data_IF_611074973279
#
_entry.id   IF_611074973279
#
_cell.length_a   1.000
_cell.length_b   1.000
_cell.length_c   1.000
_cell.angle_alpha   90.00
_cell.angle_beta   90.00
_cell.angle_gamma   90.00
#
_symmetry.space_group_name_H-M   'P 1'
#
loop_
_entity.id
_entity.type
_entity.pdbx_description
1 polymer ?
#
# COMPACT_ATOMS: atom_id res chain seq x y z
N UNK A 1 -0.33 11.36 8.83
CA UNK A 1 -1.97 11.11 9.42
C UNK A 1 -2.76 10.05 8.21
N UNK A 2 -2.74 11.02 7.11
CA UNK A 2 -3.87 10.49 6.07
C UNK A 2 -3.43 9.27 5.56
N UNK A 3 -2.11 8.95 5.14
CA UNK A 3 -1.28 7.84 4.58
C UNK A 3 -2.09 6.14 5.43
N UNK A 4 -1.98 6.60 6.95
CA UNK A 4 -2.50 5.82 7.77
C UNK A 4 -3.98 5.30 7.83
N UNK A 5 -4.57 5.28 6.99
CA UNK A 5 -5.85 5.43 6.76
C UNK A 5 -6.18 4.56 5.61
N UNK A 6 -5.06 4.23 5.20
CA UNK A 6 -5.27 3.06 3.56
C UNK A 6 -4.94 1.87 4.03
N UNK A 7 -4.89 1.44 4.66
CA UNK A 7 -4.57 -0.10 5.30
C UNK A 7 -6.23 -0.90 5.53
N UNK A 8 -6.58 -1.10 4.28
CA UNK A 8 -8.30 -1.73 4.74
C UNK A 8 -8.05 -3.64 5.47
N UNK A 9 -6.59 -3.79 5.47
CA UNK A 9 -6.44 -5.17 6.48
C UNK A 9 -5.92 -4.75 7.99
N UNK A 10 -5.55 -3.58 8.15
CA UNK A 10 -4.69 -3.38 9.61
C UNK A 10 -5.62 -3.03 10.72
N UNK A 11 -5.62 -4.61 11.37
CA UNK A 11 -6.42 -5.07 12.52
C UNK A 11 -5.25 -5.56 13.54
N UNK A 12 -6.00 -5.93 14.43
CA UNK A 12 -5.09 -6.88 15.75
C UNK A 12 -6.54 -7.46 16.50
N UNK A 13 -6.15 -8.51 16.11
CA UNK A 13 -7.28 -9.60 16.66
C UNK A 13 -6.75 -9.64 18.13
N UNK A 14 -5.99 -9.63 18.71
CA UNK A 14 -5.78 -9.60 19.73
C UNK A 14 -7.01 -8.89 20.66
N UNK A 15 -6.85 -7.43 20.26
CA UNK A 15 -8.07 -6.22 20.53
C UNK A 15 -9.02 -5.99 20.15
N UNK A 16 -9.22 -6.52 19.15
CA UNK A 16 -10.63 -6.47 18.27
C UNK A 16 -10.61 -5.07 17.54
N UNK A 17 -9.65 -4.78 17.04
CA UNK A 17 -9.35 -3.13 17.04
C UNK A 17 -8.21 -3.16 15.89
N UNK A 18 -9.06 -1.75 14.75
CA UNK A 18 -8.73 -1.61 13.72
C UNK A 18 -7.72 -0.59 13.57
N UNK A 19 -6.75 -0.32 12.74
CA UNK A 19 -6.10 1.11 12.62
C UNK A 19 -7.15 2.11 12.19
N UNK A 20 -8.05 2.46 11.79
CA UNK A 20 -9.32 2.74 11.14
C UNK A 20 -9.83 3.66 12.97
N UNK A 21 -10.26 2.69 13.49
CA UNK A 21 -10.54 3.13 15.16
C UNK A 21 -9.55 3.75 15.95
N UNK A 22 -8.54 2.94 15.95
CA UNK A 22 -7.13 3.34 16.58
C UNK A 22 -6.46 4.55 16.74
N UNK A 23 -6.75 5.18 15.23
CA UNK A 23 -6.40 6.54 14.95
C UNK A 23 -7.27 7.85 15.36
N UNK A 24 -8.00 7.99 15.70
CA UNK A 24 -9.16 8.97 15.71
C UNK A 24 -8.47 9.10 18.07
N UNK A 25 -8.75 7.70 18.14
CA UNK A 25 -8.74 7.32 19.37
C UNK A 25 -7.28 7.85 20.31
N UNK A 26 -6.31 8.43 19.56
CA UNK A 26 -5.39 8.20 19.67
C UNK A 26 -4.27 9.41 19.29
N UNK A 27 -4.52 10.30 18.59
CA UNK A 27 -4.10 11.09 17.60
C UNK A 27 -5.62 12.17 17.14
N UNK A 28 -5.14 14.00 16.96
CA UNK A 28 -5.40 14.80 16.69
C UNK A 28 -6.39 14.43 14.88
N UNK A 29 -7.03 14.18 14.67
CA UNK A 29 -7.10 14.01 13.22
C UNK A 29 -7.10 15.53 12.47
N UNK A 30 -7.11 15.64 11.40
CA UNK A 30 -6.65 16.81 10.59
C UNK A 30 -9.11 16.97 10.52
N UNK A 31 -8.98 18.78 10.31
CA UNK A 31 -9.88 19.30 10.37
C UNK A 31 -10.73 18.69 8.48
N UNK A 32 -11.93 18.15 8.64
CA UNK A 32 -12.38 18.17 7.40
C UNK A 32 -11.88 18.78 5.95
N UNK A 33 -12.02 20.13 6.14
CA UNK A 33 -11.00 21.36 5.33
C UNK A 33 -9.77 20.59 4.98
N UNK A 34 -8.99 20.10 5.38
CA UNK A 34 -8.35 19.01 4.75
C UNK A 34 -7.88 18.32 4.33
N UNK A 35 -9.01 17.58 4.25
CA UNK A 35 -9.07 16.33 3.62
C UNK A 35 -9.68 16.62 2.15
N UNK A 36 -10.72 17.51 2.42
CA UNK A 36 -11.64 17.89 1.22
C UNK A 36 -10.22 18.61 0.40
N UNK A 37 -9.29 19.32 0.81
CA UNK A 37 -8.65 20.02 -0.18
C UNK A 37 -7.53 18.73 -0.91
N UNK A 38 -6.82 17.80 0.10
CA UNK A 38 -6.39 16.53 -0.62
C UNK A 38 -7.34 16.03 -1.15
N UNK A 39 -8.83 15.33 -1.06
CA UNK A 39 -8.92 14.70 -1.60
C UNK A 39 -10.12 14.86 -2.62
N UNK A 40 -10.24 16.35 -2.68
CA UNK A 40 -11.20 16.83 -3.65
C UNK A 40 -12.57 16.88 -2.65
N UNK A 41 -13.64 18.25 -3.24
CA UNK A 41 -14.67 18.50 -2.84
C UNK A 41 -15.87 17.81 -3.97
N UNK A 42 -15.66 17.06 -5.07
CA UNK A 42 -16.61 16.66 -5.76
C UNK A 42 -15.56 15.42 -6.81
N UNK A 43 -16.78 14.03 -6.84
CA UNK A 43 -16.77 13.32 -7.66
C UNK A 43 -16.42 13.21 -9.18
N UNK A 44 -17.51 13.32 -9.81
CA UNK A 44 -17.82 14.21 -10.77
C UNK A 44 -17.57 15.62 -11.44
N UNK A 45 -16.76 16.15 -11.55
CA UNK A 45 -15.30 15.96 -12.68
C UNK A 45 -14.49 15.96 -10.73
N UNK A 46 -13.50 14.87 -10.70
CA UNK A 46 -12.76 14.96 -9.59
C UNK A 46 -11.98 15.38 -9.41
N UNK A 47 -11.14 16.49 -8.49
CA UNK A 47 -10.54 17.28 -7.91
C UNK A 47 -9.49 17.64 -7.10
N UNK A 48 -9.39 16.17 -6.45
CA UNK A 48 -8.48 15.93 -5.65
C UNK A 48 -6.98 16.26 -6.23
N UNK A 49 -6.03 15.76 -5.35
CA UNK A 49 -4.65 15.77 -5.28
C UNK A 49 -4.47 14.31 -6.49
N UNK A 50 -3.42 14.76 -6.93
CA UNK A 50 -2.36 14.01 -7.58
C UNK A 50 -1.22 13.61 -7.16
N UNK A 51 -0.97 12.66 -6.01
CA UNK A 51 0.97 12.45 -6.00
C UNK A 51 1.42 11.81 -7.32
N UNK A 52 2.17 12.60 -8.06
CA UNK A 52 3.47 11.78 -8.89
C UNK A 52 5.11 11.83 -8.61
N UNK A 53 5.26 10.67 -9.04
CA UNK A 53 6.79 10.35 -8.25
C UNK A 53 7.26 9.18 -9.76
N UNK A 54 8.21 9.60 -10.19
CA UNK A 54 8.58 9.48 -11.10
C UNK A 54 9.99 7.97 -11.00
N UNK A 55 9.55 6.83 -10.41
CA UNK A 55 10.44 5.56 -10.05
C UNK A 55 11.77 5.71 -11.01
N UNK A 56 11.45 5.24 -12.40
CA UNK A 56 13.24 5.14 -13.11
C UNK A 56 12.50 6.20 -14.17
N UNK A 57 13.84 5.45 -15.28
CA UNK A 57 13.44 6.54 -16.64
C UNK A 57 11.90 6.13 -17.78
N UNK A 58 11.36 4.84 -17.20
CA UNK A 58 10.19 4.44 -17.87
C UNK A 58 8.70 4.37 -17.29
N UNK A 59 8.89 3.97 -15.61
CA UNK A 59 7.72 4.18 -14.80
C UNK A 59 7.76 5.07 -13.83
N UNK A 60 6.20 5.81 -13.83
CA UNK A 60 5.89 7.04 -12.90
C UNK A 60 4.89 6.68 -12.28
N UNK A 61 4.82 6.32 -11.10
CA UNK A 61 4.11 6.26 -9.76
C UNK A 61 3.16 7.40 -9.67
N UNK A 62 1.80 7.15 -10.02
CA UNK A 62 0.38 7.84 -9.45
C UNK A 62 -0.26 7.62 -7.99
N UNK A 63 -0.36 8.31 -7.45
CA UNK A 63 -1.24 8.40 -5.95
C UNK A 63 -2.60 8.94 -6.58
N UNK A 64 -3.82 8.88 -6.88
CA UNK A 64 -4.72 9.78 -7.16
C UNK A 64 -5.40 9.66 -5.26
N UNK A 65 -6.06 10.57 -4.61
CA UNK A 65 -6.45 11.08 -3.13
C UNK A 65 -7.71 11.25 -3.41
N UNK A 66 -8.88 10.64 -3.03
CA UNK A 66 -10.54 10.81 -3.29
C UNK A 66 -11.01 10.42 -1.80
N UNK A 67 -12.01 10.88 -1.90
CA UNK A 67 -13.08 11.61 -0.60
C UNK A 67 -13.15 10.01 0.70
N UNK A 68 -13.29 8.74 -0.06
CA UNK A 68 -12.89 7.46 0.43
C UNK A 68 -12.13 6.11 0.04
N UNK A 69 -10.72 6.57 -1.11
CA UNK A 69 -10.04 5.81 -1.28
C UNK A 69 -9.03 6.11 -1.38
N UNK A 70 -8.29 5.82 -1.85
CA UNK A 70 -6.68 6.21 -2.78
C UNK A 70 -6.52 5.54 -4.02
N UNK A 71 -6.51 5.54 -5.49
CA UNK A 71 -6.32 4.87 -6.05
C UNK A 71 -4.87 5.06 -6.54
N UNK A 72 -4.51 3.95 -7.19
CA UNK A 72 -2.77 3.82 -7.71
C UNK A 72 -2.95 3.19 -9.19
N UNK A 73 -1.61 3.75 -10.12
CA UNK A 73 -1.11 3.42 -10.97
C UNK A 73 0.39 3.64 -11.19
N UNK A 74 0.83 2.94 -12.10
CA UNK A 74 2.02 2.70 -12.58
C UNK A 74 1.54 3.27 -13.95
N UNK A 75 2.36 4.48 -14.55
CA UNK A 75 1.92 4.87 -15.68
C UNK A 75 0.56 5.03 -16.06
N UNK A 76 -0.11 4.30 -17.00
CA UNK A 76 -1.47 4.32 -17.30
C UNK A 76 -2.22 2.78 -16.56
N UNK A 77 -1.10 2.31 -15.74
CA UNK A 77 -1.62 0.97 -15.69
C UNK A 77 -2.01 0.55 -13.94
N UNK A 78 -3.65 0.59 -13.59
CA UNK A 78 -3.96 0.41 -12.57
C UNK A 78 -3.35 -1.02 -11.32
N UNK A 79 -3.24 -0.19 -10.62
CA UNK A 79 -2.54 -0.75 -9.33
C UNK A 79 -4.08 -1.33 -8.40
N UNK A 80 -4.50 -1.05 -8.01
CA UNK A 80 -5.69 -1.16 -6.95
C UNK A 80 -6.41 0.45 -6.62
N UNK A 81 -6.92 0.09 -5.49
CA UNK A 81 -7.63 1.27 -4.55
C UNK A 81 -7.80 0.37 -2.91
N UNK A 82 -7.68 1.34 -2.32
CA UNK A 82 -8.29 1.23 -0.97
C UNK A 82 -9.75 1.46 -0.45
N UNK A 83 -10.43 1.68 -1.47
CA UNK A 83 -11.94 2.01 -1.17
C UNK A 83 -12.89 0.84 -0.22
N UNK A 84 -13.67 1.02 0.12
CA UNK A 84 -14.86 -0.33 0.19
C UNK A 84 -15.19 -1.40 -0.51
N UNK A 85 -14.94 -1.43 -2.08
CA UNK A 85 -14.37 -2.57 -2.65
C UNK A 85 -13.14 -2.65 -3.16
N UNK A 86 -12.03 -2.83 -2.06
CA UNK A 86 -10.71 -2.61 -2.40
C UNK A 86 -10.04 -4.14 -3.33
N UNK A 87 -9.06 -3.24 -4.25
CA UNK A 87 -8.35 -4.46 -5.02
C UNK A 87 -6.99 -4.02 -5.02
N UNK A 88 -5.72 -4.85 -4.71
CA UNK A 88 -4.66 -4.48 -4.62
C UNK A 88 -3.55 -5.26 -5.28
N UNK A 89 -2.89 -4.68 -6.03
CA UNK A 89 -2.00 -5.40 -7.44
C UNK A 89 -0.62 -6.25 -6.25
N UNK A 90 -0.65 -6.01 -4.87
CA UNK A 90 -0.17 -6.69 -4.10
C UNK A 90 1.67 -7.26 -4.52
N UNK A 91 2.33 -6.06 -4.63
CA UNK A 91 3.97 -6.42 -4.68
C UNK A 91 4.25 -7.23 -3.55
N UNK A 92 5.23 -7.89 -4.14
CA UNK A 92 5.99 -9.02 -3.19
C UNK A 92 6.93 -8.18 -1.96
N UNK A 93 7.00 -8.44 -1.40
CA UNK A 93 8.01 -7.50 -0.03
C UNK A 93 9.29 -7.31 -0.92
N UNK A 94 9.92 -8.10 -1.59
CA UNK A 94 10.98 -7.90 -2.32
C UNK A 94 10.78 -6.81 -3.59
N UNK A 95 10.00 -7.20 -4.53
CA UNK A 95 9.53 -5.66 -5.06
C UNK A 95 9.52 -4.67 -4.81
N UNK A 96 8.66 -4.31 -3.66
CA UNK A 96 8.69 -3.14 -2.86
C UNK A 96 9.99 -2.66 -2.60
N UNK A 97 10.76 -3.33 -1.88
CA UNK A 97 12.05 -3.25 -1.17
C UNK A 97 12.77 -2.50 -2.91
N UNK A 98 12.96 -3.37 -3.88
CA UNK A 98 14.00 -2.63 -4.98
C UNK A 98 13.33 -1.39 -5.59
N UNK A 99 12.02 -0.80 -5.37
CA UNK A 99 11.64 0.18 -6.27
C UNK A 99 12.11 1.14 -4.91
N UNK A 100 11.87 1.09 -3.12
CA UNK A 100 12.19 1.92 -2.27
C UNK A 100 13.76 2.26 -1.97
N UNK A 101 14.41 0.82 -2.79
CA UNK A 101 16.29 1.19 -2.60
C UNK A 101 16.69 2.74 -3.48
N UNK A 102 16.06 2.47 -4.44
CA UNK A 102 16.27 3.45 -5.67
C UNK A 102 15.57 4.89 -5.25
N UNK A 103 14.94 5.26 -4.53
CA UNK A 103 13.92 6.38 -4.34
C UNK A 103 15.37 7.55 -3.61
N UNK A 104 15.56 8.31 -4.46
CA UNK A 104 16.96 9.27 -3.48
C UNK A 104 15.77 10.57 -3.21
N UNK A 105 14.64 10.53 -2.96
CA UNK A 105 13.94 11.78 -2.97
C UNK A 105 13.52 11.92 -1.57
N UNK A 106 12.32 10.91 -1.37
CA UNK A 106 11.58 10.60 0.11
C UNK A 106 11.30 9.34 0.13
N UNK A 107 12.18 8.53 0.38
CA UNK A 107 11.97 6.68 0.80
C UNK A 107 11.00 6.21 1.37
N UNK A 108 10.95 7.17 2.72
CA UNK A 108 9.17 7.06 3.46
C UNK A 108 8.23 7.46 3.15
N UNK A 109 8.01 8.42 2.16
CA UNK A 109 6.58 8.97 2.02
C UNK A 109 6.49 8.04 0.59
N UNK A 110 7.41 7.61 -0.18
CA UNK A 110 7.27 6.18 -1.17
C UNK A 110 6.75 4.99 -0.62
N UNK A 111 7.80 4.71 0.43
CA UNK A 111 7.57 3.44 1.39
C UNK A 111 5.72 3.15 1.74
N UNK A 112 5.79 4.31 2.68
CA UNK A 112 3.92 4.61 2.91
C UNK A 112 2.56 4.24 2.20
N UNK A 113 3.01 4.88 0.94
CA UNK A 113 2.24 5.33 -0.05
C UNK A 113 1.99 4.06 -1.40
N UNK A 114 3.36 3.19 -1.02
CA UNK A 114 3.18 1.95 -1.73
C UNK A 114 2.77 0.49 -0.36
N UNK A 115 3.12 0.42 0.39
CA UNK A 115 2.99 -0.44 1.32
C UNK A 115 1.41 -0.87 1.50
N UNK A 116 0.56 -0.49 1.42
CA UNK A 116 -0.69 -1.05 1.33
C UNK A 116 -1.29 -1.69 -0.20
N UNK A 117 -0.27 -1.74 -1.02
CA UNK A 117 0.21 -2.76 -2.47
C UNK A 117 0.56 -3.60 -2.19
N UNK A 118 1.22 -4.29 -0.93
CA UNK A 118 2.41 -5.28 -0.80
C UNK A 118 1.71 -5.98 0.25
N UNK A 119 2.21 -7.51 -0.41
CA UNK A 119 2.09 -8.27 0.70
C UNK A 119 3.54 -9.02 0.94
N UNK A 120 3.25 -9.55 2.46
CA UNK A 120 4.38 -10.48 2.85
C UNK A 120 4.04 -11.67 3.29
N UNK A 121 5.34 -12.71 4.10
CA UNK A 121 4.84 -13.71 4.49
C UNK A 121 5.50 -13.76 5.85
N UNK A 122 5.15 -14.92 6.65
CA UNK A 122 5.70 -14.83 7.80
C UNK A 122 6.99 -14.99 7.85
N UNK A 123 7.52 -15.30 7.34
CA UNK A 123 9.37 -15.45 7.26
C UNK A 123 9.84 -14.31 7.49
N UNK A 124 9.13 -13.15 6.71
CA UNK A 124 9.58 -11.95 6.40
C UNK A 124 8.88 -10.43 7.55
N UNK A 125 8.30 -11.39 8.49
CA UNK A 125 7.36 -10.45 9.47
C UNK A 125 9.00 -9.58 9.90
N UNK A 126 9.64 -10.33 10.57
CA UNK A 126 10.91 -9.18 11.47
C UNK A 126 11.22 -8.30 10.61
N UNK A 127 11.55 -8.67 9.50
CA UNK A 127 12.52 -7.14 8.64
C UNK A 127 10.89 -6.20 8.01
N UNK A 128 9.89 -6.88 7.87
CA UNK A 128 9.01 -6.13 8.04
C UNK A 128 8.71 -5.26 9.25
N UNK A 129 8.36 -5.87 10.08
CA UNK A 129 8.19 -5.09 11.32
C UNK A 129 9.19 -4.06 11.47
N UNK A 130 10.79 -4.44 11.23
CA UNK A 130 11.53 -3.48 11.58
C UNK A 130 11.63 -2.51 10.63
N UNK A 131 11.30 -2.87 9.45
CA UNK A 131 11.63 -1.54 8.06
C UNK A 131 10.36 -0.43 8.28
N UNK A 132 9.01 -0.93 8.68
CA UNK A 132 7.93 -0.43 8.98
C UNK A 132 8.40 0.90 10.36
N UNK A 133 9.03 0.08 11.55
CA UNK A 133 8.77 0.95 12.60
C UNK A 133 10.62 1.92 12.31
N UNK A 134 10.96 1.91 11.49
CA UNK A 134 12.33 2.48 10.86
C UNK A 134 11.93 3.57 10.05
N UNK A 135 10.96 3.50 9.39
CA UNK A 135 10.42 4.28 8.19
C UNK A 135 9.40 5.35 9.27
N UNK A 136 8.68 4.77 9.76
CA UNK A 136 7.57 5.61 10.79
C UNK A 136 8.58 6.63 11.84
N UNK A 137 9.95 6.36 12.24
CA UNK A 137 10.36 7.26 13.15
C UNK A 137 11.71 8.33 12.16
N UNK A 138 11.04 7.93 10.71
CA UNK A 138 11.67 9.00 9.83
C UNK A 138 10.63 9.89 9.27
N UNK A 139 9.28 9.75 9.32
CA UNK A 139 8.12 10.90 9.60
C UNK A 139 8.23 11.45 10.42
N UNK A 140 7.19 12.66 10.07
CA UNK A 140 7.04 13.56 10.75
C UNK A 140 6.11 13.74 11.62
N UNK A 141 5.96 12.22 11.93
CA UNK A 141 5.04 11.75 13.37
C UNK A 141 5.91 11.85 14.46
N UNK A 142 5.42 12.65 15.73
CA UNK A 142 6.13 12.66 16.91
C UNK A 142 5.16 11.04 17.69
N UNK A 143 5.57 9.77 17.77
CA UNK A 143 4.73 8.80 18.13
C UNK A 143 5.95 8.32 19.20
N UNK A 144 4.80 8.18 20.21
CA UNK A 144 5.80 7.55 21.51
C UNK A 144 6.01 6.05 21.37
N UNK A 145 6.71 5.40 21.91
CA UNK A 145 7.35 4.05 21.88
C UNK A 145 5.99 2.68 21.81
N UNK A 146 5.20 2.64 22.50
CA UNK A 146 3.65 2.46 22.17
C UNK A 146 2.81 2.62 21.30
N UNK A 147 2.83 4.05 20.63
CA UNK A 147 2.40 3.97 19.36
C UNK A 147 2.89 3.96 17.98
N UNK A 148 4.31 3.84 18.77
CA UNK A 148 5.14 3.48 17.31
C UNK A 148 5.12 1.43 16.97
N UNK A 149 4.87 0.84 18.35
CA UNK A 149 4.57 -0.66 18.40
C UNK A 149 3.28 -1.26 18.02
N UNK A 150 2.43 -0.05 18.08
CA UNK A 150 1.10 -0.38 17.94
C UNK A 150 0.85 -0.20 16.68
N UNK A 151 1.17 0.91 15.87
CA UNK A 151 0.86 1.00 14.43
C UNK A 151 2.05 0.12 13.36
N UNK A 152 3.56 -0.21 13.90
CA UNK A 152 4.03 -1.22 13.26
C UNK A 152 3.40 -2.65 13.23
N UNK A 153 2.42 -2.87 14.22
CA UNK A 153 1.58 -3.83 14.05
C UNK A 153 0.50 -4.00 13.49
N UNK A 154 -0.31 -3.10 13.32
CA UNK A 154 -1.31 -3.06 12.72
C UNK A 154 -0.97 -2.83 11.03
N UNK A 155 0.13 -2.42 10.58
CA UNK A 155 0.39 -1.77 9.42
C UNK A 155 1.33 -3.39 9.16
N UNK A 156 1.82 -4.40 9.97
CA UNK A 156 2.56 -5.73 9.74
C UNK A 156 1.09 -6.55 9.21
N UNK A 157 0.05 -6.74 10.00
CA UNK A 157 -1.18 -7.25 9.95
C UNK A 157 -1.93 -6.97 8.60
N UNK A 158 -1.97 -6.11 8.05
CA UNK A 158 -2.61 -5.32 6.44
C UNK A 158 -1.53 -6.19 5.02
N UNK A 159 -0.07 -6.60 5.91
CA UNK A 159 0.69 -7.00 4.73
C UNK A 159 0.48 -8.46 4.96
N UNK A 160 0.60 -9.19 6.42
CA UNK A 160 0.77 -10.49 6.25
C UNK A 160 -0.21 -10.95 7.01
N UNK A 161 -1.16 -11.94 6.08
CA UNK A 161 -2.49 -12.21 6.27
C UNK A 161 -2.92 -13.61 7.47
N UNK A 162 -3.44 -13.96 7.75
CA UNK A 162 -3.67 -15.08 8.44
C UNK A 162 -3.79 -16.56 7.96
N UNK A 163 -4.13 -16.16 6.51
CA UNK A 163 -4.81 -17.26 5.56
C UNK A 163 -3.04 -17.23 4.37
N UNK A 164 -2.16 -17.94 5.56
CA UNK A 164 -0.76 -17.57 5.00
C UNK A 164 -0.38 -18.59 3.50
N UNK A 165 -1.36 -19.31 3.39
CA UNK A 165 -1.34 -20.18 2.20
C UNK A 165 -1.45 -18.97 0.57
N UNK A 166 -2.44 -18.50 1.39
CA UNK A 166 -2.56 -17.33 -0.23
C UNK A 166 -2.12 -15.92 -0.15
N UNK A 167 -1.16 -16.20 0.86
CA UNK A 167 0.28 -15.00 0.70
C UNK A 167 0.89 -15.42 -0.45
N UNK A 168 1.18 -16.68 -1.13
CA UNK A 168 2.04 -16.91 -1.80
C UNK A 168 1.81 -16.63 -3.18
N UNK A 169 3.09 -16.13 -3.63
CA UNK A 169 3.10 -16.47 -4.87
C UNK A 169 3.62 -17.73 -5.72
N UNK A 170 2.61 -17.66 -6.75
CA UNK A 170 3.28 -18.64 -7.60
C UNK A 170 3.75 -17.52 -9.07
N UNK A 171 4.51 -18.45 -9.91
CA UNK A 171 5.39 -18.01 -11.14
C UNK A 171 4.61 -19.29 -12.17
N UNK A 172 3.69 -18.47 -12.71
CA UNK A 172 2.75 -18.71 -13.89
C UNK A 172 3.96 -18.45 -15.30
N UNK A 173 4.17 -19.70 -15.79
CA UNK A 173 4.56 -19.57 -17.37
C UNK A 173 4.08 -18.85 -18.65
N UNK A 174 5.00 -17.76 -18.90
CA UNK A 174 4.78 -16.81 -20.06
C UNK A 174 3.90 -15.49 -19.24
N UNK A 175 3.43 -15.57 -18.17
CA UNK A 175 2.50 -14.69 -17.44
C UNK A 175 3.23 -13.91 -16.12
N UNK A 176 4.07 -14.42 -15.32
CA UNK A 176 4.69 -14.27 -14.42
C UNK A 176 4.32 -14.49 -13.12
N UNK A 177 4.18 -13.57 -12.27
CA UNK A 177 4.12 -13.27 -10.81
C UNK A 177 2.19 -13.52 -10.56
N UNK A 178 1.64 -14.49 -9.73
CA UNK A 178 0.38 -14.44 -9.53
C UNK A 178 0.04 -15.16 -7.97
N UNK A 179 -1.36 -14.57 -7.42
CA UNK A 179 -1.45 -15.20 -6.24
C UNK A 179 -3.07 -15.35 -6.39
N UNK A 180 -3.22 -16.33 -4.73
CA UNK A 180 -4.49 -16.75 -5.05
C UNK A 180 -5.51 -15.78 -3.54
N UNK A 181 -5.80 -14.77 -4.04
CA UNK A 181 -6.08 -13.45 -3.53
C UNK A 181 -7.34 -12.88 -3.98
N UNK A 182 -8.55 -13.21 -3.56
CA UNK A 182 -9.78 -12.86 -4.67
C UNK A 182 -9.77 -10.99 -4.82
N UNK A 183 -9.16 -9.91 -4.08
CA UNK A 183 -8.89 -8.71 -4.07
C UNK A 183 -7.52 -7.97 -4.86
N UNK A 184 -7.29 -9.13 -5.58
CA UNK A 184 -5.88 -8.41 -6.09
C UNK A 184 -6.07 -8.42 -7.49
N UNK A 185 -5.49 -7.66 -8.33
CA UNK A 185 -5.23 -7.36 -9.88
C UNK A 185 -4.34 -8.61 -10.05
N UNK A 186 -3.18 -9.41 -9.26
CA UNK A 186 -2.70 -10.23 -9.86
C UNK A 186 -3.50 -11.71 -8.87
N UNK A 187 -4.75 -11.55 -8.98
CA UNK A 187 -5.19 -12.91 -8.82
C UNK A 187 -4.86 -14.00 -10.11
N UNK A 188 -5.07 -14.82 -9.84
CA UNK A 188 -4.40 -16.37 -10.99
C UNK A 188 -5.82 -16.50 -11.14
N UNK A 189 -7.09 -15.75 -10.79
CA UNK A 189 -8.07 -16.07 -11.53
C UNK A 189 -8.47 -14.79 -12.80
N UNK A 190 -7.85 -14.43 -12.90
CA UNK A 190 -7.62 -12.84 -13.61
C UNK A 190 -7.82 -13.31 -15.26
N UNK A 191 -7.46 -12.22 -16.18
CA UNK A 191 -7.54 -13.05 -17.34
C UNK A 191 -5.88 -12.56 -17.32
N UNK A 192 -5.26 -13.72 -18.80
CA UNK A 192 -3.60 -13.77 -18.68
C UNK A 192 -3.51 -12.18 -18.86
N UNK A 193 -3.87 -11.76 -20.08
CA UNK A 193 -3.52 -10.02 -20.40
C UNK A 193 -3.08 -9.43 -19.54
N UNK A 194 -4.54 -9.11 -18.65
CA UNK A 194 -4.27 -8.29 -17.16
C UNK A 194 -3.29 -8.94 -16.35
N UNK A 195 -3.05 -9.67 -16.18
CA UNK A 195 -1.71 -10.11 -15.49
C UNK A 195 -0.74 -9.79 -15.90
N UNK A 196 -0.14 -10.28 -16.85
CA UNK A 196 0.75 -10.07 -18.17
C UNK A 196 0.99 -8.18 -18.19
N UNK A 197 0.29 -7.68 -18.07
CA UNK A 197 0.29 -6.08 -18.07
C UNK A 197 0.52 -5.55 -16.80
N UNK A 198 0.35 -6.10 -15.87
CA UNK A 198 0.40 -5.59 -14.33
C UNK A 198 1.79 -5.97 -14.27
N UNK A 199 2.40 -7.45 -14.26
CA UNK A 199 3.51 -8.15 -14.04
C UNK A 199 4.53 -7.15 -14.79
N UNK A 200 4.16 -6.64 -16.20
CA UNK A 200 5.52 -5.80 -17.01
C UNK A 200 5.85 -4.47 -16.63
N UNK A 201 4.73 -4.11 -15.80
CA UNK A 201 4.75 -2.30 -15.29
C UNK A 201 5.63 -2.69 -13.89
N UNK A 202 5.35 -3.87 -13.18
CA UNK A 202 5.79 -3.59 -12.05
C UNK A 202 7.52 -4.52 -12.36
N UNK A 203 7.96 -5.13 -12.87
CA UNK A 203 8.98 -5.58 -13.44
C UNK A 203 10.03 -4.44 -13.69
N UNK A 204 9.13 -3.36 -14.91
CA UNK A 204 9.89 -2.02 -15.62
C UNK A 204 10.16 -1.60 -13.89
N UNK A 205 9.25 -1.26 -12.99
CA UNK A 205 9.78 -0.20 -12.03
C UNK A 205 11.11 -0.69 -10.82
N UNK A 206 11.10 -2.36 -10.89
CA UNK A 206 11.81 -2.50 -10.20
C UNK A 206 13.33 -2.85 -11.17
N UNK A 207 13.49 -2.35 -12.40
CA UNK A 207 14.36 -2.51 -13.53
C UNK A 207 15.58 -1.38 -12.97
#
# INVERSE_FOLDING_TARGET
MFLLTQFPFAADDETETTLTDYLPEHFDMPPAEWWEELTGATEDPWNGYTYVHRLNETVTFFAEFHIYQTVYFFNDTYLGNTGGNFHLSLLTWKELQMIIDKDQTDPSLLFFLLLPLAVGSQSERPEIEAAIAMRLHEMALELSTDQLTAITRFLCSHLIFDEEEKNIFEHIPDVGLAINRNHSERNRQNREEDLIGVNQVINSATL
#
